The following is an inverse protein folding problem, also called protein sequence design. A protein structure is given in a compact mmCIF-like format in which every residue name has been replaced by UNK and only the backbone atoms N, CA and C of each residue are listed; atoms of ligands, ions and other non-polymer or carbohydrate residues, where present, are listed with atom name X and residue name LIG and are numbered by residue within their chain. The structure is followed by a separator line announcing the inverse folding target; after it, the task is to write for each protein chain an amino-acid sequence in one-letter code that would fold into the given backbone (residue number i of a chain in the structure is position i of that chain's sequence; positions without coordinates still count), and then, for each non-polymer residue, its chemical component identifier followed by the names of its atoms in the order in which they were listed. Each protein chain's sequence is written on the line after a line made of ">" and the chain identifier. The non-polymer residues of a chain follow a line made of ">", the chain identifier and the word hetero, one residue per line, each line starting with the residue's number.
data_IF_684427847370
#
_entry.id   IF_684427847370
#
_cell.length_a   1.000
_cell.length_b   1.000
_cell.length_c   1.000
_cell.angle_alpha   90.00
_cell.angle_beta   90.00
_cell.angle_gamma   90.00
#
_symmetry.space_group_name_H-M   'P 1'
#
loop_
_entity.id
_entity.type
_entity.pdbx_description
1 polymer ?
#
# COMPACT_ATOMS: atom_id res chain seq x y z
N UNK A 1 -8.91 -10.64 -22.84
CA UNK A 1 -7.48 -10.97 -22.54
C UNK A 1 -6.84 -10.28 -21.85
N UNK A 2 -7.02 -9.01 -21.21
CA UNK A 2 -6.39 -7.97 -19.97
C UNK A 2 -6.98 -8.98 -18.91
N UNK A 3 -7.68 -9.74 -18.50
CA UNK A 3 -8.39 -10.38 -16.93
C UNK A 3 -6.58 -11.66 -17.07
N UNK A 4 -6.11 -12.40 -17.69
CA UNK A 4 -5.43 -13.31 -17.61
C UNK A 4 -3.82 -12.76 -17.31
N UNK A 5 -4.12 -11.24 -17.82
CA UNK A 5 -2.46 -10.62 -17.39
C UNK A 5 -1.98 -9.81 -16.59
N UNK A 6 -3.26 -8.97 -16.13
CA UNK A 6 -3.68 -9.29 -14.88
C UNK A 6 -3.31 -9.75 -13.29
N UNK A 7 -4.04 -11.47 -13.66
CA UNK A 7 -3.96 -12.59 -12.80
C UNK A 7 -2.46 -12.63 -13.03
N UNK A 8 -1.69 -12.95 -13.70
CA UNK A 8 -0.03 -12.96 -13.65
C UNK A 8 0.44 -12.21 -13.02
N UNK A 9 0.52 -10.90 -13.86
CA UNK A 9 0.87 -9.67 -12.64
C UNK A 9 0.99 -9.66 -11.48
N UNK A 10 -0.53 -10.24 -10.88
CA UNK A 10 -0.44 -9.72 -9.34
C UNK A 10 0.00 -11.22 -8.69
N UNK A 11 -0.26 -12.34 -9.42
CA UNK A 11 0.73 -13.52 -8.89
C UNK A 11 2.19 -13.03 -8.27
N UNK A 12 2.80 -12.84 -9.59
CA UNK A 12 4.12 -12.80 -9.50
C UNK A 12 4.62 -11.66 -8.82
N UNK A 13 3.68 -10.20 -8.53
CA UNK A 13 3.83 -9.32 -7.86
C UNK A 13 3.85 -9.43 -6.60
N UNK A 14 3.14 -10.21 -6.29
CA UNK A 14 2.48 -10.45 -4.62
C UNK A 14 3.73 -11.56 -4.03
N UNK A 15 4.20 -12.28 -4.95
CA UNK A 15 5.35 -13.25 -4.56
C UNK A 15 6.71 -12.85 -4.37
N UNK A 16 7.25 -11.28 -5.03
CA UNK A 16 8.27 -10.60 -5.45
C UNK A 16 8.39 -9.78 -4.10
N UNK A 17 7.02 -9.10 -3.55
CA UNK A 17 6.88 -8.23 -2.05
C UNK A 17 6.85 -8.87 -1.19
N UNK A 18 6.38 -10.57 -1.29
CA UNK A 18 6.27 -11.43 -0.13
C UNK A 18 7.94 -12.11 0.10
N UNK A 19 8.87 -11.60 -0.60
CA UNK A 19 10.19 -12.12 -0.60
C UNK A 19 11.07 -11.03 -0.23
N UNK A 20 10.67 -9.53 -0.51
CA UNK A 20 11.31 -8.38 -0.27
C UNK A 20 11.69 -8.24 1.52
N UNK A 21 13.44 -8.70 1.94
CA UNK A 21 13.90 -8.23 3.16
C UNK A 21 13.33 -7.57 4.18
N UNK A 22 13.57 -7.30 5.26
CA UNK A 22 13.55 -6.19 5.99
C UNK A 22 14.52 -5.23 5.81
N UNK A 23 14.37 -3.72 6.12
CA UNK A 23 13.04 -2.81 6.01
C UNK A 23 11.87 -3.05 4.63
N UNK A 24 12.74 -3.66 3.71
CA UNK A 24 12.09 -3.39 2.45
C UNK A 24 10.70 -3.68 1.95
N UNK A 25 10.26 -5.14 2.71
CA UNK A 25 9.29 -6.24 2.72
C UNK A 25 7.91 -4.74 2.91
N UNK A 26 7.09 -4.95 2.02
CA UNK A 26 6.22 -3.75 2.40
C UNK A 26 5.25 -4.02 2.85
N UNK A 27 5.65 -2.99 4.06
CA UNK A 27 4.65 -2.92 5.20
C UNK A 27 3.39 -2.49 5.19
N UNK A 28 2.29 -3.18 4.33
CA UNK A 28 0.97 -3.31 4.29
C UNK A 28 0.08 -3.30 5.13
N UNK A 29 -0.69 -2.24 6.30
CA UNK A 29 -1.12 -2.24 7.23
C UNK A 29 -2.72 -1.98 7.89
N UNK A 30 -3.55 -2.07 8.21
CA UNK A 30 -4.86 -1.38 8.31
C UNK A 30 -4.77 0.10 9.15
N UNK A 31 -4.40 1.07 9.29
CA UNK A 31 -4.58 2.34 10.30
C UNK A 31 -5.75 2.40 11.37
N UNK A 32 -5.58 2.98 12.46
CA UNK A 32 -7.17 3.31 13.11
C UNK A 32 -7.82 3.27 13.02
N UNK A 33 -7.97 4.44 11.56
CA UNK A 33 -9.54 5.03 11.04
C UNK A 33 -9.68 3.78 9.94
N UNK A 34 -9.37 2.96 9.85
CA UNK A 34 -9.34 1.67 8.81
C UNK A 34 -8.82 2.11 7.28
N UNK A 35 -8.33 2.68 7.20
CA UNK A 35 -7.61 3.01 6.46
C UNK A 35 -6.36 1.98 5.91
N UNK A 36 -6.30 1.14 4.54
CA UNK A 36 -5.51 0.36 3.82
C UNK A 36 -4.14 1.27 3.55
N UNK A 37 -2.86 1.39 4.39
CA UNK A 37 -1.81 2.00 4.13
C UNK A 37 -0.71 1.03 3.81
N UNK A 38 0.33 1.75 3.00
CA UNK A 38 1.20 1.07 2.71
C UNK A 38 2.59 1.80 2.73
N UNK A 39 3.90 1.61 3.48
CA UNK A 39 5.02 2.25 3.77
C UNK A 39 5.87 2.19 2.41
N UNK A 40 5.71 3.43 2.02
CA UNK A 40 6.63 3.70 0.32
C UNK A 40 8.08 4.40 0.90
N UNK A 41 8.77 4.30 1.65
CA UNK A 41 10.02 4.64 1.72
C UNK A 41 10.36 4.80 3.51
N UNK A 42 11.26 5.22 3.68
CA UNK A 42 11.78 6.25 5.49
C UNK A 42 12.71 7.19 4.76
N UNK A 43 12.19 8.07 5.46
CA UNK A 43 12.07 9.83 5.84
C UNK A 43 12.97 10.01 6.96
N UNK A 44 14.14 10.99 7.08
CA UNK A 44 14.56 11.61 8.04
C UNK A 44 13.68 12.70 8.67
N UNK A 45 13.22 12.75 9.98
CA UNK A 45 12.72 13.54 10.70
C UNK A 45 13.94 14.12 11.42
N UNK A 46 13.12 15.39 12.33
CA UNK A 46 13.71 15.79 13.60
C UNK A 46 14.10 15.03 14.87
N UNK A 47 13.11 14.01 15.03
CA UNK A 47 13.10 13.00 15.65
C UNK A 47 13.78 11.39 15.66
N UNK A 48 13.85 11.25 14.46
CA UNK A 48 14.40 10.24 13.57
C UNK A 48 14.22 9.81 12.30
N UNK A 49 14.27 8.46 11.77
CA UNK A 49 13.99 7.87 10.84
C UNK A 49 12.39 7.69 11.43
N UNK A 50 11.59 7.96 10.24
CA UNK A 50 9.85 8.11 10.19
C UNK A 50 9.41 7.30 8.57
N UNK A 51 8.49 6.80 9.12
CA UNK A 51 8.10 5.73 7.56
C UNK A 51 7.09 7.00 7.02
N UNK A 52 7.40 7.05 5.72
CA UNK A 52 6.60 7.46 4.97
C UNK A 52 5.45 6.49 4.16
N UNK A 53 4.20 6.93 4.89
CA UNK A 53 3.07 5.86 4.63
C UNK A 53 2.38 6.42 3.61
N UNK A 54 1.39 5.29 2.42
CA UNK A 54 0.45 6.24 1.40
C UNK A 54 -0.38 5.18 1.53
N UNK A 55 -1.70 5.80 1.56
CA UNK A 55 -3.25 5.05 1.39
C UNK A 55 -3.24 4.46 0.14
N UNK A 56 -3.51 2.83 -0.10
CA UNK A 56 -3.51 2.29 -1.10
C UNK A 56 -5.23 2.29 -1.71
N UNK A 57 -5.38 3.17 -2.48
CA UNK A 57 -6.39 3.22 -3.13
C UNK A 57 -6.89 2.35 -4.38
N UNK A 58 -6.06 1.73 -4.88
CA UNK A 58 -6.10 0.77 -6.06
C UNK A 58 -4.98 -0.13 -5.55
N UNK A 59 -5.57 -1.53 -5.87
CA UNK A 59 -4.87 -2.60 -5.96
C UNK A 59 -3.11 -2.39 -6.49
N UNK A 60 -2.37 -1.77 -5.96
CA UNK A 60 -0.99 -1.62 -6.38
C UNK A 60 -0.53 -3.08 -7.88
N UNK A 61 -0.96 -4.05 -7.92
CA UNK A 61 -1.25 -5.01 -8.73
C UNK A 61 -1.89 -4.76 -9.87
N UNK A 62 -2.94 -4.86 -9.71
CA UNK A 62 -4.30 -5.39 -11.23
C UNK A 62 -4.97 -4.01 -10.97
N UNK A 63 -4.69 -2.88 -10.65
CA UNK A 63 -5.55 -1.65 -10.56
C UNK A 63 -6.67 -1.50 -9.77
N UNK A 64 -7.71 -2.81 -9.28
CA UNK A 64 -8.81 -2.76 -8.95
C UNK A 64 -8.79 -1.77 -7.68
N UNK A 65 -9.89 -0.75 -7.61
CA UNK A 65 -10.34 -0.05 -6.64
C UNK A 65 -10.46 -0.66 -5.45
N UNK A 66 -9.73 -0.59 -4.45
CA UNK A 66 -9.43 -0.99 -3.08
C UNK A 66 -10.67 -0.35 -1.99
N UNK A 67 -9.89 1.28 -2.33
CA UNK A 67 -10.52 2.41 -1.40
C UNK A 67 -11.52 3.40 -2.07
N UNK A 68 -12.28 3.98 -1.48
CA UNK A 68 -12.72 5.07 -2.00
C UNK A 68 -12.28 6.57 -1.61
N UNK A 69 -11.65 7.38 -1.97
CA UNK A 69 -10.93 8.60 -2.24
C UNK A 69 -11.98 9.50 -1.06
N UNK A 70 -12.79 9.88 -1.48
CA UNK A 70 -13.55 10.52 -0.73
C UNK A 70 -14.00 9.89 0.86
N UNK A 71 -14.21 8.74 0.93
CA UNK A 71 -14.61 7.95 2.17
C UNK A 71 -13.38 8.36 3.19
N UNK A 72 -12.51 8.10 2.19
CA UNK A 72 -11.34 8.15 3.25
C UNK A 72 -11.02 9.58 3.60
N UNK A 73 -10.99 10.62 3.26
CA UNK A 73 -10.84 12.27 3.48
C UNK A 73 -11.98 12.51 4.65
N UNK A 74 -12.78 11.59 4.08
CA UNK A 74 -13.87 11.94 6.10
C UNK A 74 -13.39 11.13 7.06
N UNK A 75 -12.64 10.21 6.81
CA UNK A 75 -12.21 9.48 8.09
C UNK A 75 -11.13 10.42 8.60
N UNK A 76 -9.88 10.54 7.52
CA UNK A 76 -8.73 11.23 7.85
C UNK A 76 -8.59 12.52 8.50
N UNK A 77 -10.07 13.36 8.24
CA UNK A 77 -10.30 15.03 8.99
C UNK A 77 -10.71 14.26 10.57
N UNK A 78 -9.75 14.26 11.30
CA UNK A 78 -10.04 14.48 12.99
C UNK A 78 -8.89 14.50 13.80
#
# INVERSE_FOLDING_TARGET
>A
MSDALNQFCCDTLREVAAELPEPAEPTVYISEDGVLMMVVGIVQTEEGLGYMDHAVMHCPFCGTKLQDPEAIAEKVSH
#
